data_IF_578636338227
#
_entry.id   IF_578636338227
#
_cell.length_a   1.000
_cell.length_b   1.000
_cell.length_c   1.000
_cell.angle_alpha   90.00
_cell.angle_beta   90.00
_cell.angle_gamma   90.00
#
_symmetry.space_group_name_H-M   'P 1'
#
loop_
_entity.id
_entity.type
_entity.pdbx_description
1 polymer ?
#
# COMPACT_ATOMS: atom_id res chain seq x y z
N UNK A 1 -3.23 18.33 29.68
CA UNK A 1 -4.15 18.93 28.62
C UNK A 1 -2.87 17.84 27.45
N UNK A 2 -3.66 16.94 27.07
CA UNK A 2 -3.13 15.99 26.06
C UNK A 2 -2.97 16.38 24.26
N UNK A 3 -2.04 16.83 23.88
CA UNK A 3 -1.89 16.90 22.54
C UNK A 3 -3.04 16.06 21.60
N UNK A 4 -2.85 17.30 20.68
CA UNK A 4 -4.20 17.41 19.78
C UNK A 4 -4.04 16.00 18.72
N UNK A 5 -3.00 15.25 19.17
CA UNK A 5 -2.46 13.94 18.00
C UNK A 5 -2.75 12.69 18.55
N UNK A 6 -3.23 11.48 18.20
CA UNK A 6 -3.09 10.13 19.09
C UNK A 6 -2.32 8.93 17.89
N UNK A 7 -1.58 8.06 19.01
CA UNK A 7 -0.93 7.32 18.07
C UNK A 7 -1.58 6.14 17.32
N UNK A 8 -1.68 5.56 16.44
CA UNK A 8 -2.33 4.40 16.06
C UNK A 8 -1.87 4.11 15.30
N UNK A 9 -2.21 2.14 15.76
CA UNK A 9 -1.85 1.01 14.80
C UNK A 9 -2.63 0.99 13.12
N UNK A 10 -2.04 0.75 12.31
CA UNK A 10 -2.33 0.62 11.19
C UNK A 10 -2.85 -0.47 10.87
N UNK A 11 -4.16 -0.76 10.29
CA UNK A 11 -5.14 -2.01 9.89
C UNK A 11 -5.39 -2.08 8.23
N UNK A 12 -5.50 -3.20 8.29
CA UNK A 12 -5.99 -3.35 6.75
C UNK A 12 -7.66 -2.72 6.41
N UNK A 13 -7.60 -1.84 5.31
CA UNK A 13 -8.96 -1.71 4.93
C UNK A 13 -9.93 -2.67 4.79
N UNK A 14 -11.52 -2.55 4.84
CA UNK A 14 -12.24 -3.39 4.06
C UNK A 14 -12.45 -2.62 2.76
N UNK A 15 -12.62 -3.75 1.87
CA UNK A 15 -12.87 -3.75 -0.01
C UNK A 15 -13.71 -2.93 0.12
N UNK A 16 -14.97 -2.10 0.87
CA UNK A 16 -15.86 -0.97 0.35
C UNK A 16 -15.13 0.37 0.36
N UNK A 17 -13.56 0.33 1.27
CA UNK A 17 -13.24 1.45 1.09
C UNK A 17 -11.61 1.84 0.84
N UNK A 18 -11.56 0.58 0.19
CA UNK A 18 -10.55 0.72 -0.64
C UNK A 18 -11.02 1.92 -2.27
N UNK A 19 -9.43 2.64 -2.55
CA UNK A 19 -9.21 3.16 -3.39
C UNK A 19 -10.16 5.17 -2.92
N UNK A 20 -10.72 5.12 -2.10
CA UNK A 20 -11.78 6.25 -1.81
C UNK A 20 -10.78 7.47 -0.48
N UNK A 21 -9.65 7.12 -0.31
CA UNK A 21 -9.05 8.09 0.44
C UNK A 21 -9.77 7.92 2.06
N UNK A 22 -10.21 7.20 2.24
CA UNK A 22 -10.81 7.45 3.89
C UNK A 22 -9.93 6.56 4.88
N UNK A 23 -10.25 7.07 6.35
CA UNK A 23 -9.28 6.73 6.67
C UNK A 23 -10.87 6.11 8.42
N UNK A 24 -10.33 4.78 8.84
CA UNK A 24 -11.69 4.91 9.97
C UNK A 24 -10.89 4.57 11.39
N UNK A 25 -11.98 5.33 11.83
CA UNK A 25 -11.13 5.72 13.23
C UNK A 25 -12.36 4.96 14.20
N UNK A 26 -12.24 4.82 15.58
CA UNK A 26 -13.07 4.50 16.82
C UNK A 26 -13.61 5.48 16.82
N UNK A 27 -15.05 5.79 16.80
CA UNK A 27 -16.04 7.02 17.56
C UNK A 27 -14.92 7.45 19.10
N UNK A 28 -14.41 7.02 19.94
CA UNK A 28 -13.90 7.50 20.95
C UNK A 28 -12.38 8.25 20.56
N UNK A 29 -11.84 7.88 20.01
CA UNK A 29 -11.01 8.18 19.70
C UNK A 29 -11.31 9.44 18.57
N UNK A 30 -12.29 9.86 17.53
CA UNK A 30 -13.01 10.59 17.05
C UNK A 30 -13.01 12.03 17.85
N UNK A 31 -13.78 11.19 18.76
CA UNK A 31 -14.39 12.35 19.65
C UNK A 31 -13.24 13.23 20.55
N UNK A 32 -11.75 12.30 20.95
CA UNK A 32 -10.95 13.06 21.65
C UNK A 32 -10.27 13.90 20.42
N UNK A 33 -10.27 13.88 19.58
CA UNK A 33 -9.86 15.04 18.57
C UNK A 33 -11.17 15.62 17.91
N UNK A 34 -12.20 15.77 18.66
CA UNK A 34 -13.24 16.64 18.30
C UNK A 34 -13.35 16.54 16.53
N UNK A 35 -13.39 15.36 16.08
CA UNK A 35 -13.29 15.21 14.49
C UNK A 35 -15.38 14.79 14.41
N UNK A 36 -15.71 14.98 13.25
CA UNK A 36 -17.01 14.43 12.83
C UNK A 36 -17.16 13.65 11.43
N UNK A 37 -17.85 12.83 10.93
CA UNK A 37 -18.23 12.18 10.23
C UNK A 37 -17.93 12.98 8.64
N UNK A 38 -16.76 12.47 8.23
CA UNK A 38 -16.58 13.57 6.77
C UNK A 38 -15.36 14.76 7.02
N UNK A 39 -14.86 14.89 8.30
CA UNK A 39 -13.86 15.68 8.80
C UNK A 39 -12.28 14.70 7.51
N UNK A 40 -11.28 15.53 7.42
CA UNK A 40 -9.89 15.01 7.48
C UNK A 40 -8.91 15.27 8.25
N UNK A 41 -8.30 13.97 8.12
CA UNK A 41 -7.10 13.93 9.39
C UNK A 41 -5.85 13.80 8.42
N UNK A 42 -4.72 14.50 9.29
CA UNK A 42 -3.45 14.11 8.67
C UNK A 42 -3.03 12.90 9.20
N UNK A 43 -2.54 12.14 8.75
CA UNK A 43 -1.84 10.87 8.90
C UNK A 43 -0.46 10.94 8.69
N UNK A 44 0.49 10.77 9.84
CA UNK A 44 1.85 11.15 9.54
C UNK A 44 2.75 9.62 9.72
N UNK A 45 2.89 9.46 8.85
CA UNK A 45 4.16 8.11 8.85
C UNK A 45 5.38 8.77 8.35
N UNK A 46 5.92 8.08 7.82
CA UNK A 46 7.13 8.14 7.41
C UNK A 46 7.43 9.92 6.52
N UNK A 47 5.78 9.47 5.65
CA UNK A 47 5.54 10.76 4.94
C UNK A 47 4.41 11.37 5.66
N UNK A 48 4.11 12.02 5.08
CA UNK A 48 2.57 12.83 5.67
C UNK A 48 1.33 13.02 4.54
N UNK A 49 0.04 12.30 4.46
CA UNK A 49 -0.83 12.11 3.78
C UNK A 49 -1.87 12.46 4.69
N UNK A 50 -3.19 12.70 3.62
CA UNK A 50 -4.55 13.08 4.54
C UNK A 50 -5.46 11.89 4.01
N UNK A 51 -6.57 11.99 4.80
CA UNK A 51 -7.57 11.21 3.93
C UNK A 51 -8.95 11.51 5.17
N UNK A 52 -9.74 11.39 4.44
CA UNK A 52 -11.37 11.14 4.89
C UNK A 52 -11.68 10.26 6.13
N UNK A 53 -11.91 11.21 7.35
CA UNK A 53 -12.67 10.73 8.87
C UNK A 53 -14.06 9.89 8.40
N UNK A 54 -13.92 8.47 8.66
CA UNK A 54 -14.94 7.93 8.78
C UNK A 54 -15.11 7.37 10.34
N UNK A 55 -16.50 6.69 10.91
CA UNK A 55 -16.54 5.67 12.11
C UNK A 55 -16.33 4.47 11.95
N UNK A 56 -14.98 4.20 12.88
CA UNK A 56 -14.56 2.57 12.80
C UNK A 56 -15.65 1.59 12.88
N UNK A 57 -15.24 0.10 12.77
CA UNK A 57 -16.65 -1.43 12.51
C UNK A 57 -16.50 -1.28 14.59
N UNK A 58 -17.74 -1.57 14.86
CA UNK A 58 -17.63 -1.83 16.63
C UNK A 58 -16.94 -2.86 17.08
N UNK A 59 -16.15 -3.71 16.13
CA UNK A 59 -15.46 -4.90 15.61
C UNK A 59 -14.29 -4.44 16.55
N UNK A 60 -13.75 -3.59 16.03
CA UNK A 60 -12.35 -2.29 16.27
C UNK A 60 -12.42 -1.24 17.82
N UNK A 61 -13.19 -1.32 17.94
CA UNK A 61 -13.35 -0.41 18.97
C UNK A 61 -12.63 -0.93 20.09
N UNK A 62 -11.72 0.30 20.59
CA UNK A 62 -10.68 0.09 22.16
C UNK A 62 -9.75 -0.38 21.58
N UNK A 63 -9.22 -1.04 20.16
CA UNK A 63 -8.35 -1.25 19.50
C UNK A 63 -7.24 -0.61 19.13
N UNK A 64 -7.32 0.86 19.43
CA UNK A 64 -5.90 1.74 19.40
C UNK A 64 -5.53 1.58 17.63
N UNK A 65 -6.55 1.42 16.84
CA UNK A 65 -5.94 1.03 15.39
C UNK A 65 -6.72 1.97 14.58
N UNK A 66 -6.53 2.78 12.74
CA UNK A 66 -6.62 3.02 12.16
C UNK A 66 -7.17 2.07 11.04
N UNK A 67 -7.77 2.36 10.69
CA UNK A 67 -8.31 1.40 8.98
C UNK A 67 -7.68 2.25 8.39
N UNK A 68 -6.84 1.83 6.90
CA UNK A 68 -6.94 2.90 5.55
C UNK A 68 -6.16 1.57 4.64
N UNK A 69 -6.73 2.12 3.49
CA UNK A 69 -6.40 1.31 2.23
C UNK A 69 -4.76 1.38 1.69
N UNK A 70 -4.20 0.42 0.75
CA UNK A 70 -3.04 0.27 0.17
C UNK A 70 -2.82 1.65 -0.17
N UNK A 71 -3.48 2.19 -0.41
CA UNK A 71 -3.49 3.69 -1.23
C UNK A 71 -2.62 4.66 0.05
N UNK A 72 -3.28 5.09 0.67
CA UNK A 72 -3.62 5.77 2.02
C UNK A 72 -2.28 5.69 2.84
N UNK A 73 -1.71 4.18 3.23
CA UNK A 73 -1.10 3.48 3.62
C UNK A 73 0.79 3.53 2.72
N UNK A 74 0.30 3.62 1.14
CA UNK A 74 1.82 3.84 0.57
C UNK A 74 2.25 6.15 0.72
N UNK A 75 1.22 6.68 0.69
CA UNK A 75 1.36 7.95 0.54
C UNK A 75 1.71 8.28 2.37
N UNK A 76 1.43 7.76 3.40
CA UNK A 76 1.95 7.84 4.22
C UNK A 76 3.43 7.30 4.37
N UNK A 77 3.59 6.75 3.56
CA UNK A 77 5.10 5.53 3.41
C UNK A 77 5.36 4.61 4.92
N UNK A 78 3.69 3.98 4.99
CA UNK A 78 3.84 2.96 5.95
C UNK A 78 3.07 1.77 5.91
N UNK A 79 3.32 0.65 6.60
CA UNK A 79 2.49 -0.75 6.13
C UNK A 79 2.03 -0.71 6.93
N UNK A 80 0.99 -2.28 7.04
CA UNK A 80 -0.19 -2.81 8.34
C UNK A 80 1.07 -3.09 9.34
N UNK A 81 0.37 -2.99 10.88
CA UNK A 81 0.75 -2.49 12.36
C UNK A 81 1.49 -2.16 12.57
N UNK A 82 2.81 -0.72 11.41
CA UNK A 82 3.07 0.16 11.73
C UNK A 82 2.35 1.09 12.70
N UNK A 83 2.53 1.96 13.17
CA UNK A 83 2.18 3.23 14.27
C UNK A 83 2.04 4.27 13.22
N UNK A 84 1.23 5.23 12.95
CA UNK A 84 0.98 6.30 12.56
C UNK A 84 0.68 7.52 13.80
N UNK A 85 1.30 8.59 13.72
CA UNK A 85 0.38 9.68 14.37
C UNK A 85 -1.15 10.07 13.43
N UNK A 86 -1.69 10.93 14.30
CA UNK A 86 -3.37 10.84 13.30
C UNK A 86 -3.59 12.37 14.27
N UNK A 87 -3.96 13.33 13.45
CA UNK A 87 -4.30 14.87 14.20
C UNK A 87 -5.66 14.96 13.65
N UNK A 88 -5.78 16.05 13.32
CA UNK A 88 -7.23 17.13 12.54
C UNK A 88 -6.26 17.75 11.96
N UNK A 89 -6.23 17.41 10.29
CA UNK A 89 -6.07 18.48 9.09
C UNK A 89 -6.46 19.94 8.99
N UNK A 90 -5.97 21.23 8.66
CA UNK A 90 -6.24 22.01 8.46
C UNK A 90 -6.49 21.73 6.72
N UNK A 91 -7.33 22.14 6.28
CA UNK A 91 -7.66 21.87 4.36
C UNK A 91 -8.59 23.00 3.78
N UNK A 92 -8.31 23.24 2.70
CA UNK A 92 -9.14 24.54 2.25
C UNK A 92 -9.52 23.70 0.59
N UNK A 93 -10.62 24.55 0.12
CA UNK A 93 -11.38 23.81 -1.15
C UNK A 93 -9.92 23.95 -1.96
N UNK A 94 -10.22 23.06 -3.37
CA UNK A 94 -8.69 22.98 -4.21
C UNK A 94 -9.51 24.17 -5.35
N UNK A 95 -8.92 25.03 -5.74
CA UNK A 95 -8.92 26.04 -6.78
C UNK A 95 -8.42 24.65 -8.12
N UNK A 96 -7.62 24.11 -8.00
CA UNK A 96 -6.86 23.73 -9.32
C UNK A 96 -6.09 22.74 -8.78
N UNK A 97 -5.89 21.14 -9.49
CA UNK A 97 -5.11 20.23 -8.43
C UNK A 97 -4.66 19.70 -10.29
N UNK A 98 -2.97 19.55 -10.02
CA UNK A 98 -2.48 18.80 -11.96
C UNK A 98 -1.74 17.84 -11.02
N UNK A 99 -2.08 16.63 -11.89
CA UNK A 99 -1.95 15.26 -11.73
C UNK A 99 -1.17 14.59 -13.01
N UNK A 100 -0.61 13.73 -12.52
CA UNK A 100 0.41 13.35 -13.30
C UNK A 100 0.37 11.90 -13.65
N UNK A 101 0.31 11.23 -14.76
CA UNK A 101 0.23 9.85 -14.71
C UNK A 101 0.92 9.12 -14.31
N UNK A 102 1.76 8.02 -14.14
CA UNK A 102 2.68 6.74 -13.68
C UNK A 102 3.28 5.78 -14.82
N UNK A 103 2.26 6.09 -15.89
CA UNK A 103 2.78 5.47 -17.42
C UNK A 103 1.81 6.30 -18.48
N UNK A 104 2.62 6.26 -19.82
CA UNK A 104 1.89 6.52 -20.84
C UNK A 104 0.69 6.82 -20.60
N UNK A 105 -0.22 7.85 -21.05
CA UNK A 105 -1.13 7.51 -20.98
C UNK A 105 -2.02 8.45 -22.29
N UNK A 106 -2.81 7.88 -23.14
CA UNK A 106 -3.05 8.43 -24.45
C UNK A 106 -4.81 8.60 -24.25
N UNK A 107 -5.06 9.58 -23.37
CA UNK A 107 -6.38 10.11 -23.31
C UNK A 107 -6.33 11.93 -23.57
N UNK A 108 -7.90 12.24 -23.99
CA UNK A 108 -7.83 13.34 -24.18
C UNK A 108 -9.51 13.59 -23.65
N UNK A 109 -9.50 15.36 -22.60
CA UNK A 109 -11.07 15.13 -21.85
C UNK A 109 -10.85 14.34 -20.96
N UNK A 110 -10.25 13.46 -20.23
CA UNK A 110 -10.60 12.46 -19.25
C UNK A 110 -10.47 13.68 -18.01
N UNK A 111 -9.82 14.60 -17.55
CA UNK A 111 -10.35 15.40 -16.59
C UNK A 111 -11.52 15.14 -15.84
N UNK A 112 -12.31 16.08 -16.52
CA UNK A 112 -13.75 16.32 -15.80
C UNK A 112 -14.00 14.49 -15.32
N UNK A 113 -13.76 13.66 -15.72
CA UNK A 113 -14.18 12.43 -15.21
C UNK A 113 -13.16 11.71 -14.02
N UNK A 114 -12.28 12.47 -14.04
CA UNK A 114 -11.11 12.01 -12.65
C UNK A 114 -11.91 13.44 -12.19
N UNK A 115 -12.17 14.50 -12.48
CA UNK A 115 -12.59 15.18 -11.11
C UNK A 115 -13.90 14.41 -10.52
N UNK A 116 -15.34 13.96 -11.24
CA UNK A 116 -16.20 13.33 -10.81
C UNK A 116 -15.41 11.75 -9.70
N UNK A 117 -14.48 11.59 -10.14
CA UNK A 117 -13.74 10.34 -9.38
C UNK A 117 -13.31 10.82 -7.77
N UNK A 118 -12.30 12.08 -8.18
CA UNK A 118 -11.65 12.57 -6.76
C UNK A 118 -13.06 13.80 -6.15
N UNK A 119 -13.71 13.78 -5.90
CA UNK A 119 -14.83 14.84 -5.66
C UNK A 119 -15.08 14.32 -3.80
N UNK A 120 -14.93 15.38 -3.35
CA UNK A 120 -14.68 14.99 -1.85
C UNK A 120 -13.32 14.20 -0.94
N UNK A 121 -13.19 14.15 -2.02
CA UNK A 121 -11.44 13.34 -1.20
C UNK A 121 -10.58 14.39 -0.94
N UNK A 122 -9.67 14.69 0.28
CA UNK A 122 -8.91 15.41 0.76
C UNK A 122 -7.80 15.03 -0.07
N UNK A 123 -6.57 15.71 -0.68
CA UNK A 123 -5.60 15.19 -1.34
C UNK A 123 -4.40 16.27 -1.11
N UNK A 124 -2.53 15.35 -1.00
CA UNK A 124 -1.85 16.61 -0.30
C UNK A 124 -1.06 16.36 -1.74
N UNK A 125 -0.05 17.32 -1.93
CA UNK A 125 1.15 17.51 -3.05
C UNK A 125 1.96 15.80 -2.59
N UNK A 126 1.97 15.13 -3.55
CA UNK A 126 2.65 14.01 -3.43
C UNK A 126 2.23 12.69 -3.71
N UNK A 127 0.67 12.87 -3.24
CA UNK A 127 0.22 11.41 -2.99
C UNK A 127 -0.63 10.94 -4.83
N UNK A 128 -0.17 9.35 -4.13
CA UNK A 128 -0.51 8.86 -5.19
C UNK A 128 -2.40 9.08 -5.30
N UNK A 129 -2.88 8.73 -6.07
CA UNK A 129 -4.24 8.59 -6.61
C UNK A 129 -4.81 7.44 -7.59
N UNK A 130 -5.78 6.58 -7.07
CA UNK A 130 -5.67 5.66 -8.45
C UNK A 130 -7.15 6.42 -8.96
N UNK A 131 -7.23 5.87 -10.18
CA UNK A 131 -8.25 6.07 -11.16
C UNK A 131 -8.59 5.19 -11.98
N UNK A 132 -9.28 4.26 -12.12
CA UNK A 132 -9.97 3.27 -12.53
C UNK A 132 -10.17 3.97 -14.45
N UNK A 133 -9.97 3.35 -15.25
CA UNK A 133 -9.82 3.59 -16.87
C UNK A 133 -9.99 2.66 -17.80
N UNK A 134 -11.07 2.67 -18.69
CA UNK A 134 -11.18 1.64 -19.11
C UNK A 134 -10.77 0.06 -18.48
N UNK A 135 -11.56 0.19 -17.50
CA UNK A 135 -10.90 -1.53 -16.81
C UNK A 135 -9.94 -2.04 -16.39
N UNK A 136 -8.51 -0.93 -16.03
CA UNK A 136 -7.47 -1.03 -15.58
C UNK A 136 -7.44 0.36 -14.44
N UNK A 137 -6.69 0.07 -13.31
CA UNK A 137 -6.70 1.40 -12.57
C UNK A 137 -5.07 1.85 -12.95
N UNK A 138 -5.46 3.19 -13.24
CA UNK A 138 -4.15 4.17 -13.35
C UNK A 138 -3.58 4.70 -12.31
N UNK A 139 -2.49 4.97 -11.81
CA UNK A 139 -1.91 5.78 -10.59
C UNK A 139 -1.85 7.16 -11.16
N UNK A 140 -1.72 7.91 -10.75
CA UNK A 140 -1.94 9.48 -10.60
C UNK A 140 -1.10 10.11 -9.41
N UNK A 141 -0.14 10.92 -9.60
CA UNK A 141 1.04 11.75 -8.84
C UNK A 141 0.06 13.33 -8.65
N UNK A 142 -0.19 13.57 -6.94
CA UNK A 142 -0.74 15.13 -7.50
C UNK A 142 0.85 15.61 -7.19
N UNK A 143 0.85 16.30 -8.30
CA UNK A 143 2.17 17.32 -8.46
C UNK A 143 2.50 18.76 -7.83
N UNK A 144 0.94 18.96 -8.05
CA UNK A 144 0.81 20.64 -7.56
C UNK A 144 -1.09 20.92 -7.21
N UNK A 145 -1.41 21.40 -6.02
CA UNK A 145 -2.37 22.07 -5.70
C UNK A 145 -2.68 23.28 -5.52
N UNK A 146 -3.48 23.86 -5.78
CA UNK A 146 -3.65 25.62 -5.42
C UNK A 146 -4.97 25.58 -4.90
N UNK A 147 -4.94 26.55 -3.17
CA UNK A 147 -3.80 26.92 -3.02
C UNK A 147 -2.64 26.29 -2.51
N UNK A 148 -1.72 26.82 -2.81
CA UNK A 148 -0.55 26.00 -1.99
C UNK A 148 -0.64 25.83 -0.79
N UNK A 149 -1.38 24.92 0.01
CA UNK A 149 -1.20 24.55 1.33
C UNK A 149 -0.58 23.17 1.92
N UNK A 150 -1.19 22.98 2.38
CA UNK A 150 -0.62 21.06 2.92
C UNK A 150 -1.49 20.52 2.53
N UNK A 151 -2.51 20.46 2.66
CA UNK A 151 -4.26 19.48 2.03
C UNK A 151 -5.16 20.55 1.30
N UNK A 152 -5.48 19.91 0.33
CA UNK A 152 -7.27 20.43 -0.04
C UNK A 152 -7.87 19.46 0.11
N UNK A 153 -9.45 19.98 -0.23
CA UNK A 153 -10.37 18.71 -0.72
C UNK A 153 -11.03 19.34 -2.07
N UNK A 154 -10.99 18.25 -2.98
CA UNK A 154 -11.70 18.46 -3.92
C UNK A 154 -12.94 18.33 -4.28
N UNK A 155 -13.55 19.67 -4.86
CA UNK A 155 -15.40 19.94 -4.98
C UNK A 155 -15.15 20.10 -6.67
N UNK A 156 -16.88 20.04 -6.48
CA UNK A 156 -17.46 20.41 -8.13
C UNK A 156 -16.64 21.27 -8.92
N UNK A 157 -16.54 22.42 -8.14
CA UNK A 157 -15.45 23.84 -8.63
C UNK A 157 -14.16 23.40 -9.05
N UNK A 158 -13.30 22.03 -8.66
CA UNK A 158 -12.28 22.65 -8.57
C UNK A 158 -11.38 21.93 -9.76
N UNK A 159 -10.75 22.51 -10.70
CA UNK A 159 -10.00 22.86 -11.91
C UNK A 159 -9.02 20.98 -11.77
N UNK A 160 -9.33 20.66 -12.36
CA UNK A 160 -8.30 19.10 -12.38
C UNK A 160 -7.76 19.58 -14.18
N UNK A 161 -6.64 19.45 -13.60
CA UNK A 161 -5.45 19.40 -15.09
C UNK A 161 -4.63 17.99 -15.01
N UNK A 162 -4.53 16.90 -16.44
CA UNK A 162 -3.79 16.25 -16.50
C UNK A 162 -2.32 16.68 -17.20
N UNK A 163 -1.15 16.47 -16.53
CA UNK A 163 -0.09 16.44 -16.98
C UNK A 163 0.27 15.62 -18.24
N UNK A 164 0.94 15.85 -19.38
CA UNK A 164 1.77 14.66 -20.19
C UNK A 164 2.58 14.02 -20.17
N UNK A 165 3.71 14.84 -18.65
CA UNK A 165 4.77 14.24 -18.29
C UNK A 165 4.61 13.03 -17.32
N UNK A 166 4.80 11.46 -17.77
CA UNK A 166 4.93 10.79 -17.21
C UNK A 166 5.58 10.94 -15.68
N UNK A 167 5.35 10.89 -15.09
CA UNK A 167 6.13 10.55 -13.14
C UNK A 167 6.41 8.87 -13.19
N UNK A 168 7.82 9.07 -13.59
CA UNK A 168 8.33 7.60 -12.94
C UNK A 168 8.46 7.34 -11.77
N UNK A 169 7.38 6.16 -10.76
CA UNK A 169 7.45 5.22 -9.60
C UNK A 169 8.50 4.66 -9.69
N UNK A 170 9.44 4.55 -8.35
CA UNK A 170 10.47 4.11 -8.05
C UNK A 170 10.30 2.55 -7.62
N UNK A 171 9.04 2.04 -8.09
CA UNK A 171 9.24 0.64 -7.75
C UNK A 171 8.74 -0.23 -8.88
N UNK A 172 10.33 -1.21 -9.09
CA UNK A 172 10.14 -2.01 -9.85
C UNK A 172 9.09 -3.51 -9.73
N UNK A 173 8.20 -2.87 -8.63
CA UNK A 173 7.09 -4.28 -7.88
C UNK A 173 5.76 -3.81 -8.85
N UNK A 174 4.66 -4.93 -9.35
CA UNK A 174 3.55 -3.91 -9.26
C UNK A 174 2.95 -3.58 -8.07
N UNK A 175 1.93 -3.12 -7.83
CA UNK A 175 1.65 -2.68 -6.87
C UNK A 175 0.02 -3.63 -6.67
N UNK A 176 0.50 -4.52 -5.78
CA UNK A 176 -0.39 -5.51 -5.31
C UNK A 176 -0.51 -5.15 -3.55
N UNK A 177 -1.73 -5.44 -3.12
CA UNK A 177 -1.91 -4.83 -2.05
C UNK A 177 -2.80 -6.64 -1.41
N UNK A 178 -3.00 -7.10 -0.02
CA UNK A 178 -3.60 -8.00 0.29
C UNK A 178 -5.30 -7.54 -0.08
N UNK A 179 -5.54 -6.36 -0.21
CA UNK A 179 -6.70 -6.05 -0.62
C UNK A 179 -7.44 -6.11 -1.84
N UNK A 180 -6.57 -6.57 -2.95
CA UNK A 180 -6.32 -6.99 -4.23
C UNK A 180 -6.74 -8.11 -4.58
N UNK A 181 -6.85 -9.35 -3.21
CA UNK A 181 -6.54 -10.40 -3.54
C UNK A 181 -7.95 -11.14 -2.77
N UNK A 182 -8.96 -11.85 -3.56
CA UNK A 182 -10.00 -12.25 -3.65
C UNK A 182 -9.97 -13.83 -2.89
N UNK A 183 -10.76 -13.76 -1.66
CA UNK A 183 -10.87 -15.44 -2.16
C UNK A 183 -9.84 -16.29 -0.61
N UNK A 184 -8.94 -15.56 -0.38
CA UNK A 184 -7.75 -16.02 -0.36
C UNK A 184 -7.27 -15.95 1.46
N UNK A 185 -8.22 -15.02 2.12
CA UNK A 185 -8.34 -14.63 3.38
C UNK A 185 -7.65 -15.34 4.67
N UNK A 186 -7.65 -16.83 4.68
CA UNK A 186 -7.11 -17.85 5.27
C UNK A 186 -5.71 -17.84 5.11
N UNK A 187 -5.39 -17.98 3.72
CA UNK A 187 -4.20 -18.09 3.23
C UNK A 187 -3.24 -17.22 3.65
N UNK A 188 -3.94 -16.02 3.12
CA UNK A 188 -2.83 -14.60 3.69
C UNK A 188 -3.07 -14.68 5.09
N UNK A 189 -3.71 -14.93 5.92
CA UNK A 189 -3.49 -14.47 7.57
C UNK A 189 -2.35 -15.79 7.46
N UNK A 190 -2.54 -16.86 7.30
CA UNK A 190 -1.13 -18.16 7.18
C UNK A 190 -0.10 -17.49 7.09
N UNK A 191 -0.17 -17.16 5.83
CA UNK A 191 1.56 -16.06 5.48
C UNK A 191 1.85 -15.30 6.02
N UNK A 192 0.64 -14.12 6.41
CA UNK A 192 1.63 -12.95 7.34
C UNK A 192 1.94 -13.46 8.46
N UNK A 193 1.80 -14.72 9.48
CA UNK A 193 2.36 -15.13 10.57
C UNK A 193 3.14 -16.08 10.28
N UNK A 194 3.77 -16.70 8.94
CA UNK A 194 4.92 -17.41 8.68
C UNK A 194 5.77 -16.22 8.46
N UNK A 195 5.40 -14.99 7.70
CA UNK A 195 6.51 -14.22 6.36
C UNK A 195 6.48 -13.19 7.29
N UNK A 196 5.25 -12.20 7.41
CA UNK A 196 5.21 -11.04 7.94
C UNK A 196 5.53 -10.79 9.36
N UNK A 197 5.23 -11.39 10.27
CA UNK A 197 5.59 -11.70 11.89
C UNK A 197 6.97 -11.78 11.67
N UNK A 198 7.86 -12.90 11.57
CA UNK A 198 9.34 -13.00 11.77
C UNK A 198 9.91 -12.14 10.89
N UNK A 199 9.34 -11.07 10.20
CA UNK A 199 10.18 -9.78 9.41
C UNK A 199 9.61 -8.61 10.65
N UNK A 200 8.76 -8.59 10.92
CA UNK A 200 8.15 -7.09 12.31
C UNK A 200 8.55 -7.62 12.96
N UNK A 201 8.49 -8.51 13.90
CA UNK A 201 8.24 -8.98 15.34
C UNK A 201 9.61 -9.81 15.47
N UNK A 202 10.94 -9.33 15.02
CA UNK A 202 11.73 -10.77 15.69
C UNK A 202 12.02 -10.84 17.37
N UNK A 203 11.69 -9.78 18.04
CA UNK A 203 11.61 -10.06 19.42
C UNK A 203 10.70 -11.06 19.75
N UNK A 204 9.50 -11.25 19.40
CA UNK A 204 8.37 -12.29 19.69
C UNK A 204 8.82 -13.40 19.68
N UNK A 205 9.55 -13.80 18.73
CA UNK A 205 10.21 -15.37 18.76
C UNK A 205 11.73 -15.65 18.97
N UNK A 206 12.34 -14.92 19.17
CA UNK A 206 13.40 -14.58 20.51
C UNK A 206 12.61 -14.93 21.87
N UNK A 207 12.24 -14.07 22.32
CA UNK A 207 10.99 -14.69 23.50
C UNK A 207 10.43 -15.61 23.77
N UNK A 208 10.17 -16.32 22.74
CA UNK A 208 9.41 -17.46 23.14
C UNK A 208 10.32 -19.00 22.09
N UNK A 209 11.61 -18.47 21.99
CA UNK A 209 12.63 -19.56 21.63
C UNK A 209 12.26 -19.87 20.76
N UNK A 210 11.60 -19.87 19.92
CA UNK A 210 11.24 -20.72 18.58
C UNK A 210 11.98 -19.78 17.11
N UNK A 211 12.42 -20.47 16.59
CA UNK A 211 13.17 -20.44 14.94
C UNK A 211 11.90 -19.65 14.20
N UNK A 212 12.05 -19.01 13.23
CA UNK A 212 10.94 -18.75 12.30
C UNK A 212 11.05 -19.25 11.49
N UNK A 213 10.18 -19.56 10.11
CA UNK A 213 10.25 -20.70 9.44
C UNK A 213 10.59 -19.82 8.11
N UNK A 214 11.95 -20.85 7.65
CA UNK A 214 12.76 -20.21 6.55
C UNK A 214 12.62 -19.99 5.39
N UNK A 215 11.50 -20.80 5.29
CA UNK A 215 10.60 -21.23 3.33
C UNK A 215 8.81 -21.35 3.30
N UNK A 216 8.40 -21.06 2.28
CA UNK A 216 6.85 -20.85 2.27
C UNK A 216 6.52 -21.87 0.97
N UNK A 217 5.98 -22.86 0.85
CA UNK A 217 5.80 -23.67 -0.47
C UNK A 217 4.07 -23.20 -0.56
N UNK A 218 4.14 -22.77 -1.65
CA UNK A 218 2.69 -22.04 -2.29
C UNK A 218 2.32 -23.22 -3.35
N UNK A 219 1.01 -24.55 -3.21
CA UNK A 219 0.91 -25.39 -3.80
C UNK A 219 -0.56 -25.07 -3.99
N UNK A 220 -0.81 -25.77 -5.69
CA UNK A 220 -2.39 -25.49 -5.80
C UNK A 220 -2.80 -25.26 -7.51
N UNK A 221 -3.54 -25.26 -8.06
CA UNK A 221 -3.84 -25.27 -9.82
C UNK A 221 -3.05 -24.18 -10.07
N UNK A 222 -2.98 -23.86 -11.57
CA UNK A 222 -2.56 -22.88 -11.92
C UNK A 222 -3.63 -21.69 -12.08
N UNK A 223 -3.30 -20.26 -11.90
CA UNK A 223 -4.77 -19.38 -12.06
C UNK A 223 -5.19 -18.89 -10.60
N UNK A 224 -4.79 -19.62 -9.30
CA UNK A 224 -5.34 -19.48 -8.16
C UNK A 224 -4.35 -18.03 -7.64
N UNK A 225 -3.68 -17.58 -8.35
CA UNK A 225 -3.41 -16.06 -8.01
C UNK A 225 -1.75 -16.30 -6.81
N UNK A 226 -1.19 -17.04 -6.62
CA UNK A 226 0.45 -17.52 -5.70
C UNK A 226 1.37 -16.07 -6.17
N UNK A 227 1.58 -15.99 -7.14
CA UNK A 227 2.18 -14.63 -7.93
C UNK A 227 1.86 -13.25 -7.22
N UNK A 228 0.31 -13.25 -7.44
CA UNK A 228 0.05 -11.94 -6.61
C UNK A 228 -0.07 -12.20 -5.29
N UNK A 229 -0.31 -12.94 -4.32
CA UNK A 229 0.34 -13.11 -3.12
C UNK A 229 1.53 -12.97 -2.78
N UNK A 230 2.47 -13.49 -3.30
CA UNK A 230 4.13 -13.18 -3.06
C UNK A 230 4.19 -11.67 -3.53
N UNK A 231 3.42 -11.03 -4.28
CA UNK A 231 4.50 -9.67 -4.74
C UNK A 231 3.28 -8.68 -3.42
N UNK A 232 2.07 -9.15 -2.90
CA UNK A 232 1.38 -8.40 -2.04
C UNK A 232 2.10 -8.89 -0.57
N UNK A 233 2.35 -9.72 -0.18
CA UNK A 233 3.51 -10.02 0.93
C UNK A 233 4.88 -9.20 0.65
N UNK A 234 5.16 -8.98 -0.19
CA UNK A 234 6.20 -8.41 -0.69
C UNK A 234 6.59 -6.69 -0.23
N UNK A 235 5.01 -5.84 -1.20
CA UNK A 235 4.60 -4.72 -0.88
C UNK A 235 4.24 -4.49 0.00
N UNK A 236 3.61 -5.21 1.40
CA UNK A 236 3.49 -4.98 2.62
C UNK A 236 4.04 -5.17 3.68
N UNK A 237 5.36 -5.99 3.38
CA UNK A 237 6.25 -5.85 4.31
C UNK A 237 7.33 -4.70 4.18
N UNK A 238 7.10 -4.13 2.91
CA UNK A 238 8.29 -3.04 2.22
C UNK A 238 9.74 -3.84 2.45
N UNK A 239 9.75 -5.23 2.28
CA UNK A 239 10.85 -6.11 1.87
C UNK A 239 11.67 -6.09 0.27
N UNK A 240 13.22 -5.93 0.20
CA UNK A 240 13.56 -6.49 -1.03
C UNK A 240 12.57 -7.20 -1.65
N UNK A 241 12.17 -7.39 -3.03
CA UNK A 241 11.76 -8.45 -3.78
C UNK A 241 12.58 -8.89 -4.37
N UNK A 242 12.74 -10.09 -4.86
CA UNK A 242 13.84 -11.14 -5.66
C UNK A 242 12.52 -11.95 -6.49
N UNK A 243 12.58 -11.73 -7.94
CA UNK A 243 11.46 -12.63 -8.45
C UNK A 243 12.17 -13.82 -8.86
N UNK A 244 12.27 -14.95 -9.16
CA UNK A 244 13.08 -16.02 -10.20
C UNK A 244 11.90 -17.07 -10.89
N UNK A 245 12.33 -17.35 -11.99
CA UNK A 245 11.09 -17.95 -12.55
C UNK A 245 11.92 -19.28 -12.80
N UNK A 246 11.62 -20.60 -12.24
CA UNK A 246 12.24 -21.84 -12.43
C UNK A 246 12.78 -22.25 -14.08
N UNK A 247 12.39 -21.60 -15.14
CA UNK A 247 13.08 -22.06 -16.49
C UNK A 247 13.61 -20.73 -16.76
N UNK A 248 14.04 -19.63 -16.14
CA UNK A 248 14.97 -19.02 -16.59
C UNK A 248 16.15 -19.23 -15.75
N UNK A 249 16.39 -19.83 -14.37
CA UNK A 249 17.27 -20.25 -13.76
C UNK A 249 17.71 -21.52 -14.40
N UNK A 250 17.27 -22.60 -15.58
CA UNK A 250 17.42 -23.73 -15.76
C UNK A 250 17.99 -23.24 -17.56
N UNK A 251 19.47 -22.59 -17.62
CA UNK A 251 20.52 -22.98 -18.54
C UNK A 251 20.80 -23.72 -19.08
N UNK A 252 20.86 -23.73 -20.31
CA UNK A 252 21.78 -25.22 -20.87
C UNK A 252 22.73 -25.49 -20.69
N UNK A 253 24.23 -24.74 -20.24
CA UNK A 253 25.27 -24.85 -19.65
C UNK A 253 25.12 -25.29 -18.30
N UNK A 254 26.07 -26.34 -17.98
CA UNK A 254 26.13 -26.80 -16.57
C UNK A 254 27.22 -25.98 -15.49
N UNK A 255 26.39 -25.93 -14.65
CA UNK A 255 27.03 -24.54 -13.68
C UNK A 255 26.75 -23.12 -13.61
N UNK A 256 26.21 -22.33 -14.43
CA UNK A 256 25.60 -21.22 -14.48
C UNK A 256 24.39 -20.74 -13.93
N UNK A 257 23.43 -21.57 -13.75
CA UNK A 257 22.33 -21.55 -13.02
C UNK A 257 22.36 -21.73 -11.45
N UNK A 258 23.60 -22.44 -10.98
CA UNK A 258 24.28 -22.73 -9.67
C UNK A 258 24.71 -21.07 -9.16
N UNK A 259 25.44 -20.68 -10.14
CA UNK A 259 26.48 -19.14 -9.72
C UNK A 259 25.06 -18.01 -9.52
N UNK A 260 24.14 -18.25 -10.15
CA UNK A 260 23.23 -17.17 -10.83
C UNK A 260 21.92 -17.43 -8.91
N UNK A 261 21.62 -18.87 -8.69
CA UNK A 261 20.92 -18.47 -7.88
C UNK A 261 22.39 -18.32 -6.58
N UNK A 262 23.18 -18.55 -6.64
CA UNK A 262 24.32 -17.96 -5.35
C UNK A 262 24.12 -16.34 -5.20
N UNK A 263 24.58 -15.83 -6.70
CA UNK A 263 24.01 -14.28 -6.65
C UNK A 263 23.01 -13.82 -6.22
N UNK A 264 21.90 -13.83 -6.22
CA UNK A 264 20.44 -13.96 -6.16
C UNK A 264 20.73 -14.13 -4.66
N UNK A 265 20.60 -15.12 -4.01
CA UNK A 265 20.89 -15.58 -2.61
C UNK A 265 21.55 -13.82 -1.75
N UNK A 266 22.80 -13.90 -2.35
CA UNK A 266 23.96 -13.11 -1.84
C UNK A 266 22.84 -11.19 -1.80
N UNK A 267 22.28 -11.22 -3.31
CA UNK A 267 21.95 -9.89 -3.26
C UNK A 267 20.76 -10.19 -2.03
N UNK A 268 19.93 -10.35 -1.74
CA UNK A 268 18.79 -10.43 -0.99
C UNK A 268 19.77 -10.67 0.55
N UNK A 269 20.30 -11.08 0.71
CA UNK A 269 21.21 -10.91 2.19
C UNK A 269 21.91 -9.56 2.48
N UNK A 270 22.84 -9.05 1.05
CA UNK A 270 22.88 -7.57 1.58
C UNK A 270 21.86 -6.70 1.18
N UNK A 271 20.73 -6.68 1.22
CA UNK A 271 19.62 -5.85 0.97
C UNK A 271 18.59 -6.70 2.04
N UNK A 272 18.65 -7.47 3.00
CA UNK A 272 18.02 -7.48 4.28
C UNK A 272 17.02 -6.22 4.70
N UNK A 273 15.57 -6.22 5.31
CA UNK A 273 15.25 -7.51 4.85
C UNK A 273 14.74 -7.54 3.41
N UNK A 274 14.49 -9.55 3.12
CA UNK A 274 14.29 -9.74 1.49
C UNK A 274 13.27 -10.57 1.31
N UNK A 275 13.04 -10.85 0.63
CA UNK A 275 11.47 -12.01 -0.12
C UNK A 275 12.63 -12.36 -1.51
N UNK A 276 13.09 -13.87 -1.20
CA UNK A 276 13.24 -14.47 -3.07
C UNK A 276 11.69 -15.13 -2.75
N UNK A 277 11.07 -15.30 -3.98
CA UNK A 277 9.68 -15.49 -4.62
C UNK A 277 10.57 -16.55 -6.00
N UNK A 278 10.87 -17.70 -5.67
CA UNK A 278 10.97 -18.84 -6.84
C UNK A 278 9.07 -19.04 -7.67
N UNK A 279 9.06 -18.84 -8.55
CA UNK A 279 7.87 -19.01 -9.16
C UNK A 279 8.38 -20.44 -9.90
N UNK A 280 7.51 -21.35 -10.05
CA UNK A 280 7.79 -23.14 -10.88
C UNK A 280 9.00 -23.81 -10.06
N UNK A 281 8.92 -23.77 -9.15
CA UNK A 281 10.21 -24.73 -8.47
C UNK A 281 10.09 -25.53 -8.52
N UNK A 282 9.32 -26.59 -9.05
CA UNK A 282 9.09 -27.95 -9.53
C UNK A 282 9.97 -28.16 -10.91
N UNK A 283 10.50 -27.29 -11.56
CA UNK A 283 11.42 -26.93 -12.85
C UNK A 283 12.53 -27.13 -12.07
N UNK A 284 13.19 -26.80 -11.35
CA UNK A 284 14.65 -27.04 -10.78
C UNK A 284 14.40 -28.06 -9.55
N UNK A 285 13.80 -28.10 -9.07
CA UNK A 285 13.51 -29.27 -7.77
C UNK A 285 12.30 -30.65 -7.94
N UNK A 286 12.14 -31.02 -9.23
CA UNK A 286 11.07 -32.21 -9.16
C UNK A 286 11.11 -33.51 -8.05
#
# INVERSE_FOLDING_TARGET
>A
MSSGTVTLRVAEAKARDVGRGIARLDPAIMSQLKLSAGDVVEIIGKKKTVAICWPGYPEDYGKGIIRIDGYVRRNAGVSIDDKVTVKVATVRKAEKVVLAPTEPLRIVGGEEYIKHLLEGRAITRGDYVPVGIMGRTVDFIVTSIQPAVDAVIVSPETQVVISEKVEKVPRAIPRVTYEDIGGLKDVIMKIREMVELPLRHPELFERLGIEPPKGVLLYGPPGCGKTLLAKAVANETNAHFISISGPEIMSKFYGESEERLREIFKEAEENAPSIIFIDEIDAIAP
#
